data_IF_697231920369
#
_entry.id   IF_697231920369
#
_cell.length_a   1.000
_cell.length_b   1.000
_cell.length_c   1.000
_cell.angle_alpha   90.00
_cell.angle_beta   90.00
_cell.angle_gamma   90.00
#
_symmetry.space_group_name_H-M   'P 1'
#
loop_
_entity.id
_entity.type
_entity.pdbx_description
1 polymer ?
#
# COMPACT_ATOMS: atom_id res chain seq x y z
N UNK A 1 4.91 11.26 -22.74
CA UNK A 1 3.92 10.45 -22.26
C UNK A 1 2.74 10.35 -21.89
N UNK A 2 1.87 9.46 -21.31
CA UNK A 2 0.85 9.81 -20.24
C UNK A 2 1.24 8.78 -19.29
N UNK A 3 1.15 8.82 -17.99
CA UNK A 3 1.23 7.96 -17.35
C UNK A 3 0.36 7.22 -16.22
N UNK A 4 -0.10 5.84 -16.26
CA UNK A 4 -1.57 5.45 -16.28
C UNK A 4 -1.60 4.93 -14.59
N UNK A 5 -2.31 5.63 -13.82
CA UNK A 5 -2.44 5.86 -12.47
C UNK A 5 -3.57 4.53 -11.99
N UNK A 6 -3.06 4.36 -10.97
CA UNK A 6 -4.34 2.97 -10.32
C UNK A 6 -4.69 3.56 -8.88
N UNK A 7 -6.28 3.50 -8.64
CA UNK A 7 -6.20 3.64 -6.99
C UNK A 7 -6.86 2.22 -6.80
N UNK A 8 -5.98 1.83 -5.63
CA UNK A 8 -6.06 0.45 -5.20
C UNK A 8 -6.80 0.53 -3.54
N UNK A 9 -7.11 -0.67 -3.23
CA UNK A 9 -7.71 -0.29 -1.70
C UNK A 9 -6.81 -1.98 -1.42
N UNK A 10 -5.96 -1.95 -0.19
CA UNK A 10 -5.25 -2.53 0.53
C UNK A 10 -6.10 -3.36 1.73
N UNK A 11 -5.86 -4.25 2.37
CA UNK A 11 -6.72 -4.95 3.17
C UNK A 11 -5.74 -5.46 4.17
N UNK A 12 -5.87 -4.98 5.55
CA UNK A 12 -4.62 -5.78 6.38
C UNK A 12 -5.37 -6.61 7.16
N UNK A 13 -5.55 -8.17 7.45
CA UNK A 13 -5.79 -8.92 8.12
C UNK A 13 -5.72 -8.66 9.47
N UNK A 14 -4.56 -7.85 9.72
CA UNK A 14 -3.59 -7.93 11.17
C UNK A 14 -4.72 -6.74 11.56
N UNK A 15 -4.75 -5.97 11.10
CA UNK A 15 -5.13 -4.88 12.35
C UNK A 15 -6.82 -4.88 11.62
N UNK A 16 -7.57 -5.70 10.55
CA UNK A 16 -8.78 -5.39 10.62
C UNK A 16 -8.90 -3.91 9.89
N UNK A 17 -7.91 -3.20 8.97
CA UNK A 17 -8.44 -2.41 8.44
C UNK A 17 -8.01 -2.06 6.86
N UNK A 18 -8.65 -1.26 6.37
CA UNK A 18 -8.66 -0.60 4.62
C UNK A 18 -7.40 0.40 4.46
N UNK A 19 -7.22 0.50 3.46
CA UNK A 19 -5.91 1.67 3.46
C UNK A 19 -6.00 1.58 1.70
N UNK A 20 -6.54 3.04 1.38
CA UNK A 20 -6.99 3.61 0.23
C UNK A 20 -5.65 4.39 -0.43
N UNK A 21 -4.78 4.10 -1.87
CA UNK A 21 -3.93 5.17 -1.90
C UNK A 21 -3.87 4.77 -3.73
N UNK A 22 -3.09 5.95 -4.45
CA UNK A 22 -2.89 5.67 -6.18
C UNK A 22 -1.35 6.08 -6.27
N UNK A 23 -0.97 5.05 -6.75
CA UNK A 23 0.29 4.49 -8.20
C UNK A 23 0.16 4.34 -9.02
N UNK A 24 1.12 4.82 -10.34
CA UNK A 24 1.34 4.43 -10.79
C UNK A 24 1.94 2.98 -11.31
N UNK A 25 2.63 2.71 -10.04
CA UNK A 25 3.08 0.87 -10.11
C UNK A 25 2.48 0.17 -9.03
N UNK A 26 1.63 -0.20 -8.98
CA UNK A 26 1.08 -0.99 -7.48
C UNK A 26 2.37 -1.77 -6.34
N UNK A 27 2.83 -2.60 -7.80
CA UNK A 27 3.98 -4.02 -7.38
C UNK A 27 4.35 -2.95 -5.88
N UNK A 28 5.39 -1.85 -6.67
CA UNK A 28 6.46 -1.48 -5.54
C UNK A 28 6.27 -0.58 -4.62
N UNK A 29 4.72 -0.53 -4.91
CA UNK A 29 3.56 0.60 -3.92
C UNK A 29 3.74 -1.04 -2.59
N UNK A 30 2.98 -1.72 -3.22
CA UNK A 30 2.82 -2.67 -2.31
C UNK A 30 4.23 -3.59 -1.61
N UNK A 31 5.32 -3.76 -2.10
CA UNK A 31 6.55 -4.02 -1.16
C UNK A 31 7.09 -2.85 -0.52
N UNK A 32 7.13 -1.55 -0.77
CA UNK A 32 7.54 -0.97 0.12
C UNK A 32 6.06 -0.46 1.06
N UNK A 33 4.60 -0.88 1.15
CA UNK A 33 3.77 -1.40 2.80
C UNK A 33 4.26 -2.44 3.44
N UNK A 34 4.86 -3.44 2.47
CA UNK A 34 5.38 -4.75 3.22
C UNK A 34 7.02 -4.50 3.98
N UNK A 35 7.60 -4.04 3.85
CA UNK A 35 8.83 -3.34 3.65
C UNK A 35 8.36 -2.16 4.65
N UNK A 36 7.44 -1.50 5.41
CA UNK A 36 6.61 -0.45 5.81
C UNK A 36 7.80 0.92 5.80
N UNK A 37 8.11 1.11 4.82
CA UNK A 37 8.84 2.34 4.79
C UNK A 37 8.70 3.71 5.36
N UNK A 38 7.38 3.69 6.28
CA UNK A 38 6.81 4.41 6.50
C UNK A 38 6.18 4.77 8.23
N UNK A 39 6.51 5.45 9.09
CA UNK A 39 5.87 5.43 10.76
C UNK A 39 4.44 4.68 10.40
N UNK A 40 3.38 5.13 9.97
CA UNK A 40 2.07 4.94 9.88
C UNK A 40 1.61 3.04 8.82
N UNK A 41 3.04 2.67 8.56
CA UNK A 41 2.86 1.53 8.17
C UNK A 41 3.49 0.10 8.63
N UNK A 42 4.07 0.78 10.08
CA UNK A 42 4.69 -0.16 10.67
C UNK A 42 4.27 -0.85 11.40
N UNK A 43 3.12 -0.16 12.36
CA UNK A 43 2.02 -1.40 13.17
C UNK A 43 1.91 -1.87 12.46
N UNK A 44 1.17 -2.10 10.66
CA UNK A 44 -0.38 -2.98 10.36
C UNK A 44 0.13 -3.89 9.52
N UNK A 45 1.60 -4.18 9.29
CA UNK A 45 2.12 -5.58 8.71
C UNK A 45 2.21 -6.73 9.55
N UNK A 46 1.80 -7.95 8.27
CA UNK A 46 2.03 -7.79 6.88
C UNK A 46 0.53 -7.12 6.67
N UNK A 47 0.72 -6.17 5.17
CA UNK A 47 -1.05 -6.23 4.88
C UNK A 47 -1.23 -6.98 3.52
#
# INVERSE_FOLDING_TARGET
MMQKYYIYILYSKKSDRFYTGASSDINARLERHNAGSTKSTKGGRPY
#
